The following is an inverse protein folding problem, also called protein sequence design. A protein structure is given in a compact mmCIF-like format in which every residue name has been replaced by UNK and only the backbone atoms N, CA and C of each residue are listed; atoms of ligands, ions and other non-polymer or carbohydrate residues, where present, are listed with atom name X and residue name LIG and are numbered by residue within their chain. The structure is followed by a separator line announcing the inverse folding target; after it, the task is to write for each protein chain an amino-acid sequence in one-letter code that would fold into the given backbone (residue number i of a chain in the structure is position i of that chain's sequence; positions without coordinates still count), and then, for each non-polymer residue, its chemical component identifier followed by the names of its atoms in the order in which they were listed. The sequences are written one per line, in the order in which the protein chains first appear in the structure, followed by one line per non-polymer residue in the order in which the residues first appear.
data_IF_570953783797
#
_entry.id   IF_570953783797
#
_cell.length_a   1.000
_cell.length_b   1.000
_cell.length_c   1.000
_cell.angle_alpha   90.00
_cell.angle_beta   90.00
_cell.angle_gamma   90.00
#
_symmetry.space_group_name_H-M   'P 1'
#
loop_
_entity.id
_entity.type
_entity.pdbx_description
1 polymer ?
#
# COMPACT_ATOMS: atom_id res chain seq x y z
N UNK A 1 19.56 -1.33 4.00
CA UNK A 1 19.76 -0.42 3.86
C UNK A 1 18.39 -0.02 2.75
N UNK A 2 18.64 -0.81 1.74
CA UNK A 2 16.98 -0.69 0.91
C UNK A 2 15.59 -1.14 1.07
N UNK A 3 15.71 -1.99 1.95
CA UNK A 3 14.43 -2.84 2.67
C UNK A 3 13.83 -1.93 3.53
N UNK A 4 14.96 -1.18 4.34
CA UNK A 4 14.32 -0.06 5.59
C UNK A 4 14.12 1.52 4.77
N UNK A 5 14.34 1.77 3.75
CA UNK A 5 13.94 2.48 2.86
C UNK A 5 12.01 2.85 2.30
N UNK A 6 12.35 1.48 1.93
CA UNK A 6 11.53 1.07 1.12
C UNK A 6 9.80 0.82 2.32
N UNK A 7 10.42 0.03 3.28
CA UNK A 7 9.40 0.05 5.06
C UNK A 7 9.01 1.64 5.37
N UNK A 8 9.89 2.68 5.15
CA UNK A 8 9.73 3.89 5.93
C UNK A 8 8.92 4.48 4.84
N UNK A 9 8.99 4.23 3.30
CA UNK A 9 8.08 4.97 2.18
C UNK A 9 6.76 4.41 2.38
N UNK A 10 6.23 3.24 2.67
CA UNK A 10 5.49 2.35 2.76
C UNK A 10 4.80 2.78 4.41
N UNK A 11 5.63 3.16 5.26
CA UNK A 11 5.19 3.45 6.93
C UNK A 11 4.47 5.47 6.33
N UNK A 12 5.17 6.24 5.89
CA UNK A 12 4.90 7.39 5.44
C UNK A 12 4.17 7.54 4.86
N UNK A 13 3.34 6.79 4.18
CA UNK A 13 2.35 6.74 2.72
C UNK A 13 0.98 6.14 3.83
N UNK A 14 1.09 5.31 4.33
CA UNK A 14 0.48 4.65 5.11
C UNK A 14 -0.21 5.89 6.24
N UNK A 15 0.26 6.62 6.70
CA UNK A 15 0.20 7.09 7.85
C UNK A 15 -0.82 8.16 7.43
N UNK A 16 0.52 9.25 6.06
CA UNK A 16 -0.82 10.10 5.51
C UNK A 16 -2.27 10.14 5.16
N UNK A 17 -2.31 8.79 4.51
CA UNK A 17 -3.77 8.31 4.21
C UNK A 17 -4.38 7.89 5.27
N UNK A 18 -4.21 7.82 6.47
CA UNK A 18 -4.47 7.48 7.89
C UNK A 18 -5.22 8.78 8.34
N UNK A 19 -4.44 10.19 8.29
CA UNK A 19 -4.68 11.50 8.46
C UNK A 19 -5.82 11.79 7.73
N UNK A 20 -5.36 11.54 6.23
CA UNK A 20 -6.97 12.23 5.35
C UNK A 20 -8.08 11.26 5.72
N UNK A 21 -8.00 9.82 5.71
CA UNK A 21 -9.20 9.25 6.45
C UNK A 21 -9.86 9.58 7.06
N UNK A 22 -8.87 10.25 8.24
CA UNK A 22 -9.64 10.58 9.77
C UNK A 22 -10.21 11.72 9.40
N UNK A 23 -9.48 12.56 8.56
CA UNK A 23 -10.06 14.04 8.60
C UNK A 23 -11.71 14.10 7.55
N UNK A 24 -11.56 12.70 6.85
CA UNK A 24 -13.04 12.61 6.59
C UNK A 24 -14.42 11.43 7.16
N UNK A 25 -13.60 11.43 8.60
CA UNK A 25 -14.65 10.88 9.47
C UNK A 25 -14.30 9.22 9.34
N UNK A 26 -13.68 8.58 8.28
CA UNK A 26 -13.23 7.34 8.46
C UNK A 26 -12.12 6.98 9.30
N UNK A 27 -12.24 5.89 10.00
CA UNK A 27 -10.81 5.30 10.68
C UNK A 27 -10.19 4.42 9.91
N UNK A 28 -8.85 4.25 9.55
CA UNK A 28 -8.14 3.47 9.40
C UNK A 28 -6.67 2.83 10.38
N UNK A 29 -6.95 0.98 10.55
CA UNK A 29 -5.86 1.06 11.33
C UNK A 29 -5.33 0.75 10.33
N UNK A 30 -3.60 0.88 10.91
CA UNK A 30 -2.26 0.14 10.14
C UNK A 30 -2.14 -0.67 11.10
N UNK A 31 -1.57 -1.77 9.94
CA UNK A 31 -0.82 -2.73 10.41
C UNK A 31 0.66 -2.93 10.09
N UNK A 32 1.37 -3.62 10.68
CA UNK A 32 3.14 -4.07 10.75
C UNK A 32 3.42 -3.96 9.02
N UNK A 33 4.25 -3.29 8.65
CA UNK A 33 4.62 -3.25 7.14
C UNK A 33 5.34 -4.75 6.84
N UNK A 34 5.04 -5.62 6.33
CA UNK A 34 5.96 -6.77 5.60
C UNK A 34 6.64 -6.27 4.27
N UNK A 35 7.86 -6.64 4.50
CA UNK A 35 8.76 -6.31 3.27
C UNK A 35 9.04 -8.05 2.35
N UNK A 36 8.45 -7.69 1.02
CA UNK A 36 8.77 -9.30 0.26
C UNK A 36 9.76 -8.97 -0.92
N UNK A 37 10.79 -9.73 -1.07
CA UNK A 37 11.68 -9.50 -2.25
C UNK A 37 11.13 -10.70 -3.06
N UNK A 38 11.77 -10.71 -4.38
CA UNK A 38 11.80 -12.08 -5.33
C UNK A 38 10.50 -13.05 -6.04
N UNK A 39 9.23 -12.00 -5.14
CA UNK A 39 8.23 -12.93 -5.41
C UNK A 39 7.77 -12.39 -6.80
N UNK A 40 7.39 -13.91 -7.51
CA UNK A 40 6.56 -13.55 -8.74
C UNK A 40 5.33 -13.30 -9.05
N UNK A 41 4.39 -13.36 -8.07
CA UNK A 41 3.08 -12.68 -7.55
C UNK A 41 3.12 -12.73 -6.41
N UNK A 42 2.10 -11.54 -5.64
CA UNK A 42 1.67 -11.47 -4.58
C UNK A 42 0.11 -11.88 -4.03
N UNK A 43 0.08 -12.33 -2.96
CA UNK A 43 -1.28 -12.61 -3.15
C UNK A 43 -1.74 -12.27 -1.74
N UNK A 44 -1.73 -11.11 -1.60
CA UNK A 44 -2.20 -10.25 0.07
C UNK A 44 -3.60 -11.32 0.46
N UNK A 45 -3.67 -11.64 1.45
CA UNK A 45 -4.67 -12.64 1.97
C UNK A 45 -5.64 -11.76 2.32
N UNK A 46 -5.87 -10.84 2.38
CA UNK A 46 -7.42 -9.86 2.26
C UNK A 46 -7.99 -10.03 1.18
N UNK A 47 -9.13 -11.23 1.14
CA UNK A 47 -9.60 -11.54 -0.08
C UNK A 47 -9.96 -10.20 -0.99
N UNK A 48 -9.69 -10.07 -1.77
CA UNK A 48 -10.05 -9.01 -2.69
C UNK A 48 -11.03 -9.52 -3.75
N UNK A 49 -11.30 -11.00 -3.01
CA UNK A 49 -12.65 -11.67 -3.86
C UNK A 49 -13.80 -10.90 -3.78
N UNK A 50 -13.82 -10.01 -2.73
CA UNK A 50 -15.27 -8.47 -2.76
C UNK A 50 -14.42 -7.45 -2.70
N UNK A 51 -13.72 -7.06 -2.56
CA UNK A 51 -12.81 -5.85 -2.65
C UNK A 51 -12.39 -4.82 -3.71
N UNK A 52 -12.68 -3.62 -3.65
CA UNK A 52 -12.15 -2.61 -4.82
C UNK A 52 -10.54 -2.49 -4.89
N UNK A 53 -10.03 -2.98 -5.80
CA UNK A 53 -8.57 -2.66 -6.12
C UNK A 53 -8.24 -1.05 -7.37
N UNK A 54 -7.30 -0.09 -6.67
CA UNK A 54 -7.15 0.77 -7.48
C UNK A 54 -5.21 0.61 -7.58
N UNK A 55 -5.10 0.90 -8.99
CA UNK A 55 -3.95 0.62 -9.27
C UNK A 55 -3.02 2.11 -9.67
N UNK A 56 -2.18 2.79 -8.94
CA UNK A 56 -1.47 4.06 -9.34
C UNK A 56 -0.25 3.28 -9.53
N UNK A 57 0.32 3.95 -10.84
CA UNK A 57 1.48 4.17 -11.40
C UNK A 57 2.32 5.78 -11.11
N UNK A 58 3.35 5.72 -10.88
CA UNK A 58 3.53 6.59 -10.41
C UNK A 58 5.12 6.37 -11.93
N UNK A 59 5.30 7.33 -12.59
CA UNK A 59 6.34 7.70 -13.37
C UNK A 59 7.80 7.91 -12.75
N UNK A 60 8.74 7.29 -12.57
CA UNK A 60 9.97 8.37 -11.85
C UNK A 60 10.59 8.47 -13.15
N UNK A 61 11.90 9.28 -13.00
CA UNK A 61 13.21 9.52 -14.03
C UNK A 61 13.64 8.03 -13.91
N UNK A 62 14.18 7.70 -15.20
CA UNK A 62 14.99 6.49 -15.71
C UNK A 62 14.29 5.33 -15.84
N UNK A 63 13.18 5.48 -15.90
CA UNK A 63 11.52 4.15 -16.08
C UNK A 63 11.71 3.80 -14.75
N UNK A 64 12.10 3.57 -13.40
CA UNK A 64 11.70 2.32 -12.93
C UNK A 64 9.94 3.04 -12.35
N UNK A 65 9.44 1.77 -12.24
CA UNK A 65 7.21 2.09 -12.18
C UNK A 65 7.40 2.04 -10.36
N UNK A 66 6.61 2.93 -10.18
CA UNK A 66 5.59 2.23 -8.60
C UNK A 66 4.86 1.96 -8.87
N UNK A 67 4.37 0.76 -8.20
CA UNK A 67 3.07 0.15 -8.29
C UNK A 67 2.94 0.51 -7.46
N UNK A 68 0.99 0.70 -7.11
CA UNK A 68 0.66 0.85 -5.47
C UNK A 68 -0.73 0.27 -5.89
N UNK A 69 -0.87 -0.95 -4.79
CA UNK A 69 -2.16 -1.35 -4.96
C UNK A 69 -2.71 -1.06 -3.32
N UNK A 70 -4.17 -0.96 -3.60
CA UNK A 70 -5.35 -0.75 -2.62
C UNK A 70 -6.16 -1.90 -2.47
N UNK A 71 -6.17 -2.52 -1.50
CA UNK A 71 -7.49 -3.09 -1.26
C UNK A 71 -7.88 -3.19 -0.14
N UNK A 72 -9.30 -3.13 -0.29
CA UNK A 72 -10.59 -2.47 0.86
C UNK A 72 -11.39 -3.97 0.87
N UNK A 73 -11.79 -4.30 2.36
CA UNK A 73 -12.94 -5.41 2.16
C UNK A 73 -14.28 -3.75 2.64
N UNK A 74 -16.07 -4.90 2.07
CA UNK A 74 -16.85 -3.84 2.48
C UNK A 74 -17.10 -4.85 3.61
N UNK A 75 -17.94 -3.58 4.71
CA UNK A 75 -18.33 -4.19 6.03
C UNK A 75 -19.92 -5.00 5.98
#
# INVERSE_FOLDING_TARGET
MLQDAVRELANIVAGRMQERLQGAGMTLGLGLPVYVGGARSLNVGASLVNGVSAHVQLGLPDRPVLAIGFAAKEG
#
